data_IF_965491714018
#
_entry.id   IF_965491714018
#
_cell.length_a   1.000
_cell.length_b   1.000
_cell.length_c   1.000
_cell.angle_alpha   90.00
_cell.angle_beta   90.00
_cell.angle_gamma   90.00
#
_symmetry.space_group_name_H-M   'P 1'
#
loop_
_entity.id
_entity.type
_entity.pdbx_description
1 polymer ?
#
# COMPACT_ATOMS: atom_id res chain seq x y z
N UNK A 1 32.61 -2.51 5.17
CA UNK A 1 32.67 -0.84 4.76
C UNK A 1 31.56 -0.38 4.96
N UNK A 2 31.08 0.48 5.28
CA UNK A 2 29.62 1.16 5.97
C UNK A 2 29.39 1.75 4.66
N UNK A 3 28.27 1.63 4.30
CA UNK A 3 27.73 2.81 2.75
C UNK A 3 27.59 4.12 3.27
N UNK A 4 28.11 4.82 2.28
CA UNK A 4 28.29 6.35 2.21
C UNK A 4 26.85 6.97 2.45
N UNK A 5 25.61 6.42 1.91
CA UNK A 5 24.36 6.28 1.87
C UNK A 5 23.82 6.63 3.19
N UNK A 6 23.98 5.19 4.08
CA UNK A 6 23.76 4.96 5.79
C UNK A 6 24.17 6.14 6.49
N UNK A 7 25.28 6.47 5.96
CA UNK A 7 26.00 7.47 7.09
C UNK A 7 25.35 8.77 6.51
N UNK A 8 25.36 9.01 5.38
CA UNK A 8 24.40 10.24 5.03
C UNK A 8 22.69 10.03 5.83
N UNK A 9 22.28 9.25 5.33
CA UNK A 9 20.75 9.09 6.08
C UNK A 9 20.57 9.08 7.62
N UNK A 10 21.59 8.52 8.37
CA UNK A 10 21.57 8.90 9.66
C UNK A 10 21.92 10.35 10.35
N UNK A 11 23.36 11.04 9.76
CA UNK A 11 23.64 12.00 9.92
C UNK A 11 22.39 12.82 9.99
N UNK A 12 21.35 12.95 9.03
CA UNK A 12 20.43 13.98 8.01
C UNK A 12 19.22 13.13 9.47
N UNK A 13 18.92 12.29 9.67
CA UNK A 13 17.97 12.11 11.22
C UNK A 13 18.37 12.68 12.28
N UNK A 14 19.39 12.51 12.41
CA UNK A 14 19.71 12.88 13.65
C UNK A 14 20.22 14.25 13.53
N UNK A 15 20.70 15.10 12.93
CA UNK A 15 20.88 16.60 12.50
C UNK A 15 19.00 17.36 12.33
N UNK A 16 18.14 16.55 12.21
CA UNK A 16 16.57 17.12 11.48
C UNK A 16 15.61 16.73 12.94
N UNK A 17 16.48 16.34 14.22
CA UNK A 17 15.45 15.82 15.24
C UNK A 17 15.13 17.37 16.08
N UNK A 18 13.65 17.69 15.97
CA UNK A 18 13.30 18.35 16.56
C UNK A 18 12.61 18.58 17.99
N UNK A 19 12.37 19.45 19.09
CA UNK A 19 11.27 19.26 20.07
C UNK A 19 10.03 18.77 19.52
N UNK A 20 9.32 19.77 18.54
CA UNK A 20 8.10 19.27 17.58
C UNK A 20 7.62 18.07 17.03
N UNK A 21 9.17 17.38 17.31
CA UNK A 21 8.61 15.68 16.47
C UNK A 21 9.33 15.10 17.48
N UNK A 22 7.84 14.58 18.34
CA UNK A 22 8.02 13.60 19.56
C UNK A 22 8.69 12.39 18.52
N UNK A 23 8.39 11.60 18.26
CA UNK A 23 9.16 10.83 17.98
C UNK A 23 10.09 10.46 16.79
N UNK A 24 11.10 11.46 16.66
CA UNK A 24 12.36 11.58 15.90
C UNK A 24 13.19 10.58 16.52
N UNK A 25 13.45 10.74 17.86
CA UNK A 25 14.36 9.51 18.38
C UNK A 25 13.97 7.98 17.96
N UNK A 26 13.38 7.67 18.18
CA UNK A 26 12.37 6.05 18.34
C UNK A 26 12.31 6.39 16.43
N UNK A 27 12.21 7.15 15.41
CA UNK A 27 12.49 7.17 14.04
C UNK A 27 14.04 7.42 13.32
N UNK A 28 14.94 7.69 14.69
CA UNK A 28 16.75 7.47 13.83
C UNK A 28 16.76 5.81 14.31
N UNK A 29 15.99 5.44 15.31
CA UNK A 29 16.36 4.13 15.62
C UNK A 29 15.43 3.05 14.36
N UNK A 30 14.55 3.26 14.41
CA UNK A 30 13.59 2.69 13.13
C UNK A 30 14.69 2.89 11.98
N UNK A 31 15.72 4.47 11.61
CA UNK A 31 16.54 4.16 10.51
C UNK A 31 17.76 2.99 10.58
N UNK A 32 18.25 3.02 11.74
CA UNK A 32 19.32 1.81 12.55
C UNK A 32 18.34 0.63 11.94
N UNK A 33 17.32 0.76 12.48
CA UNK A 33 16.85 -0.77 12.45
C UNK A 33 16.64 -1.39 10.89
N UNK A 34 15.95 -0.69 10.11
CA UNK A 34 15.94 -0.90 8.53
C UNK A 34 17.46 -0.92 8.08
N UNK A 35 18.52 -0.34 8.58
CA UNK A 35 19.85 -0.57 7.90
C UNK A 35 20.36 -1.93 8.32
N UNK A 36 19.88 -2.60 9.58
CA UNK A 36 20.23 -3.91 10.17
C UNK A 36 19.91 -4.69 9.33
N UNK A 37 18.39 -4.45 9.22
CA UNK A 37 17.64 -5.77 8.80
C UNK A 37 18.16 -6.02 7.32
N UNK A 38 17.93 -5.02 6.38
CA UNK A 38 18.28 -4.74 4.98
C UNK A 38 19.97 -5.07 4.32
N UNK A 39 20.76 -4.80 5.84
CA UNK A 39 22.31 -4.92 5.37
C UNK A 39 22.92 -3.34 5.19
N UNK A 40 24.06 -3.27 6.09
CA UNK A 40 24.54 -2.03 5.68
C UNK A 40 25.66 -1.68 4.75
N UNK A 41 24.99 -2.33 3.50
CA UNK A 41 25.76 -2.13 2.17
C UNK A 41 24.30 -2.31 1.36
N UNK A 42 23.61 -2.14 1.39
CA UNK A 42 22.38 -1.91 0.90
C UNK A 42 22.17 -0.64 0.73
N UNK A 43 21.97 -0.22 -0.31
CA UNK A 43 21.46 1.45 -0.69
C UNK A 43 20.37 1.20 -1.33
N UNK A 44 19.06 1.14 -1.60
CA UNK A 44 18.02 1.51 -2.17
C UNK A 44 18.23 2.32 -3.61
N UNK A 45 18.00 1.99 -4.21
CA UNK A 45 18.52 2.60 -6.10
C UNK A 45 17.34 4.08 -5.70
N UNK A 46 17.79 5.16 -6.74
CA UNK A 46 16.74 6.28 -6.39
C UNK A 46 15.40 6.51 -6.55
N UNK A 47 14.79 4.88 -7.32
CA UNK A 47 13.58 5.03 -7.73
C UNK A 47 12.68 3.89 -6.56
N UNK A 48 13.48 3.38 -5.50
CA UNK A 48 13.07 2.68 -4.37
C UNK A 48 11.75 3.48 -3.96
N UNK A 49 11.00 2.54 -3.28
CA UNK A 49 9.50 3.20 -2.50
C UNK A 49 10.32 3.78 -1.08
N UNK A 50 10.95 2.99 -0.87
CA UNK A 50 11.63 3.57 0.96
C UNK A 50 12.74 4.77 0.80
N UNK A 51 13.22 5.11 -0.39
CA UNK A 51 14.11 6.22 -0.53
C UNK A 51 13.83 7.46 -0.04
N UNK A 52 12.65 8.26 -0.59
CA UNK A 52 11.88 9.40 -0.01
C UNK A 52 11.35 8.80 1.19
N UNK A 53 11.58 8.15 1.96
CA UNK A 53 10.28 7.82 3.41
C UNK A 53 12.09 8.23 4.43
N UNK A 54 12.84 7.49 3.72
CA UNK A 54 14.24 7.44 4.57
C UNK A 54 14.95 9.26 4.44
N UNK A 55 14.54 9.84 3.55
CA UNK A 55 15.19 10.88 2.82
C UNK A 55 14.27 12.14 3.62
N UNK A 56 12.99 11.94 4.66
CA UNK A 56 12.34 13.61 5.13
C UNK A 56 12.87 12.67 6.77
N UNK A 57 13.38 14.10 7.31
CA UNK A 57 13.05 14.05 8.89
C UNK A 57 12.18 14.74 9.02
N UNK A 58 10.67 14.22 9.87
CA UNK A 58 9.44 14.72 10.38
C UNK A 58 8.62 13.71 10.59
N UNK A 59 7.82 13.82 11.92
CA UNK A 59 7.16 13.31 12.53
C UNK A 59 6.27 12.47 11.63
N UNK A 60 5.44 13.22 10.80
CA UNK A 60 4.81 11.71 9.71
C UNK A 60 5.80 10.36 9.59
N UNK A 61 6.97 11.00 8.64
CA UNK A 61 7.94 9.86 8.26
C UNK A 61 8.69 8.94 9.38
N UNK A 62 9.07 9.94 10.45
CA UNK A 62 9.54 9.07 11.79
C UNK A 62 8.32 7.84 11.93
N UNK A 63 6.84 8.27 12.51
CA UNK A 63 5.81 7.30 12.76
C UNK A 63 5.61 6.43 11.35
N UNK A 64 5.67 6.50 10.31
CA UNK A 64 5.86 5.98 8.99
C UNK A 64 7.06 4.58 9.10
N UNK A 65 8.35 5.45 9.42
CA UNK A 65 9.38 4.76 9.49
C UNK A 65 9.40 3.45 10.90
N UNK A 66 8.74 3.61 11.98
CA UNK A 66 8.58 3.16 13.09
C UNK A 66 7.67 2.06 12.88
N UNK A 67 6.58 2.36 12.00
CA UNK A 67 6.01 1.24 12.07
C UNK A 67 5.97 0.42 10.76
N UNK A 68 7.03 0.62 9.70
CA UNK A 68 7.30 -0.35 8.51
C UNK A 68 8.63 -1.29 9.37
N UNK A 69 9.36 -0.93 10.13
CA UNK A 69 10.52 -1.66 11.33
C UNK A 69 9.72 -3.04 12.39
N UNK A 70 8.84 -2.23 12.77
CA UNK A 70 7.79 -3.22 13.13
C UNK A 70 7.18 -4.06 12.40
N UNK A 71 6.72 -4.21 11.45
CA UNK A 71 5.74 -4.88 10.56
C UNK A 71 7.12 -5.92 10.10
N UNK A 72 8.24 -5.41 9.72
CA UNK A 72 9.28 -6.01 9.24
C UNK A 72 9.91 -6.72 10.40
N UNK A 73 9.52 -6.71 11.72
CA UNK A 73 9.96 -7.34 12.60
C UNK A 73 9.45 -8.56 12.59
N UNK A 74 8.55 -8.06 12.41
CA UNK A 74 7.02 -9.60 13.01
C UNK A 74 6.94 -10.40 11.76
N UNK A 75 7.35 -9.43 10.51
CA UNK A 75 8.02 -10.49 9.35
C UNK A 75 8.95 -11.89 9.28
N UNK A 76 9.80 -11.52 10.40
CA UNK A 76 10.93 -12.58 10.13
C UNK A 76 10.20 -13.98 11.48
N UNK A 77 9.16 -13.51 11.94
CA UNK A 77 8.42 -14.46 12.72
C UNK A 77 7.66 -15.12 11.90
N UNK A 78 7.42 -15.30 10.86
CA UNK A 78 6.60 -15.73 10.05
C UNK A 78 7.43 -16.93 9.02
N UNK A 79 7.02 -17.83 8.79
CA UNK A 79 8.17 -19.23 8.33
C UNK A 79 7.71 -18.86 6.83
N UNK A 80 8.96 -18.83 5.90
CA UNK A 80 9.46 -18.42 4.49
C UNK A 80 9.62 -17.00 4.15
N UNK A 81 9.60 -15.79 5.05
CA UNK A 81 9.65 -14.49 4.82
C UNK A 81 11.08 -14.00 3.83
N UNK A 82 11.81 -14.89 4.04
CA UNK A 82 13.41 -14.38 3.55
C UNK A 82 13.37 -13.97 2.24
N UNK A 83 12.36 -14.80 0.76
CA UNK A 83 12.62 -14.39 -0.29
C UNK A 83 11.10 -13.03 -0.14
N UNK A 84 11.03 -13.13 0.03
CA UNK A 84 9.61 -11.76 0.50
C UNK A 84 10.49 -10.16 1.06
N UNK A 85 11.25 -10.67 2.09
CA UNK A 85 12.17 -9.90 2.61
C UNK A 85 13.46 -9.24 1.62
N UNK A 86 13.80 -10.14 0.75
CA UNK A 86 14.49 -10.08 -0.46
C UNK A 86 14.20 -8.89 -1.78
N UNK A 87 12.55 -9.12 -1.75
CA UNK A 87 12.06 -8.10 -3.09
C UNK A 87 11.66 -7.27 -2.51
N UNK A 88 11.48 -6.87 -1.05
CA UNK A 88 11.31 -5.62 -0.28
C UNK A 88 12.75 -5.03 -0.37
N UNK A 89 14.16 -5.52 -1.00
CA UNK A 89 15.29 -4.78 -1.24
C UNK A 89 14.98 -4.25 -2.80
N UNK A 90 14.08 -4.46 -3.43
CA UNK A 90 14.25 -4.46 -5.09
C UNK A 90 13.19 -3.19 -5.65
N UNK A 91 13.32 -2.05 -5.86
CA UNK A 91 12.21 -1.01 -6.45
C UNK A 91 11.17 -1.79 -7.46
N UNK A 92 11.94 -2.63 -7.87
CA UNK A 92 10.19 -3.27 -9.24
C UNK A 92 9.73 -4.22 -8.31
N UNK A 93 10.23 -5.17 -7.16
CA UNK A 93 9.25 -6.27 -6.57
C UNK A 93 8.54 -5.45 -5.71
N UNK A 94 9.33 -4.03 -4.78
CA UNK A 94 8.11 -3.63 -3.72
C UNK A 94 7.28 -3.49 -3.38
N UNK A 95 6.33 -3.22 -4.31
CA UNK A 95 4.97 -3.20 -3.88
C UNK A 95 4.21 -4.33 -4.18
N UNK A 96 4.33 -5.66 -4.74
CA UNK A 96 3.90 -7.09 -4.24
C UNK A 96 4.32 -7.37 -3.47
N UNK A 97 6.03 -7.44 -3.00
CA UNK A 97 6.43 -7.95 -1.60
C UNK A 97 5.82 -6.96 -0.44
N UNK A 98 5.45 -5.62 -0.05
CA UNK A 98 4.54 -5.75 0.67
C UNK A 98 3.34 -5.42 0.64
N UNK A 99 2.56 -5.70 -0.20
CA UNK A 99 1.56 -6.40 -0.28
C UNK A 99 1.16 -7.46 0.48
N UNK A 100 1.87 -8.25 0.31
CA UNK A 100 2.41 -9.80 0.82
C UNK A 100 3.00 -9.56 2.03
N UNK A 101 3.54 -9.09 2.55
CA UNK A 101 3.63 -8.94 3.71
C UNK A 101 2.78 -8.38 4.75
N UNK A 102 1.89 -7.34 4.48
CA UNK A 102 1.17 -6.67 5.15
C UNK A 102 -0.21 -7.25 5.21
N UNK A 103 -0.48 -8.24 3.98
CA UNK A 103 -1.92 -9.41 4.42
C UNK A 103 -1.27 -10.45 5.22
N UNK A 104 -0.38 -10.85 5.57
CA UNK A 104 0.66 -11.69 5.80
C UNK A 104 0.18 -11.92 7.19
N UNK A 105 0.55 -9.70 7.77
CA UNK A 105 0.58 -9.48 9.01
C UNK A 105 -0.24 -9.36 9.65
N UNK A 106 -1.71 -9.30 8.76
CA UNK A 106 -2.66 -9.47 9.04
C UNK A 106 -3.82 -10.22 9.79
N UNK A 107 -3.12 -11.85 8.96
CA UNK A 107 -3.49 -12.97 9.26
C UNK A 107 -2.83 -13.31 10.58
N UNK A 108 -1.35 -13.73 10.81
CA UNK A 108 -0.62 -13.66 11.63
C UNK A 108 -0.48 -12.95 12.89
N UNK A 109 -1.27 -12.07 13.33
CA UNK A 109 -1.16 -10.86 14.17
C UNK A 109 -2.85 -11.21 15.15
N UNK A 110 -3.73 -11.27 14.06
CA UNK A 110 -4.39 -12.41 14.17
C UNK A 110 -4.92 -13.70 14.79
N UNK A 111 -3.74 -13.81 15.25
CA UNK A 111 -3.58 -15.59 15.67
C UNK A 111 -3.96 -16.65 14.60
N UNK A 112 -3.76 -16.22 13.28
CA UNK A 112 -3.89 -17.38 12.61
C UNK A 112 -2.24 -17.57 12.25
N UNK A 113 -1.89 -19.12 12.07
CA UNK A 113 -0.55 -19.50 11.76
C UNK A 113 -0.70 -19.31 10.16
N UNK A 114 0.37 -18.29 9.86
CA UNK A 114 1.10 -18.63 8.31
C UNK A 114 2.42 -18.77 7.72
N UNK A 115 2.67 -19.12 6.47
CA UNK A 115 3.62 -19.21 6.04
C UNK A 115 3.52 -18.76 4.87
N UNK A 116 4.82 -17.78 4.05
CA UNK A 116 5.46 -17.63 2.84
C UNK A 116 5.30 -19.33 1.73
N UNK A 117 4.72 -19.12 0.63
CA UNK A 117 4.84 -20.56 0.03
C UNK A 117 6.06 -19.71 -0.60
N UNK A 118 7.71 -21.09 -0.76
CA UNK A 118 8.93 -20.61 -1.67
C UNK A 118 8.34 -20.90 -3.05
N UNK A 119 8.98 -20.00 -3.65
CA UNK A 119 8.46 -19.79 -5.32
C UNK A 119 8.68 -21.29 -5.57
N UNK A 120 8.70 -21.81 -6.89
CA UNK A 120 9.42 -23.00 -8.04
C UNK A 120 8.84 -22.66 -8.99
N UNK A 121 9.53 -23.65 -9.52
CA UNK A 121 9.05 -23.48 -11.45
C UNK A 121 7.36 -23.74 -11.95
N UNK A 122 6.81 -24.24 -10.67
CA UNK A 122 5.05 -23.90 -11.14
C UNK A 122 4.44 -23.05 -9.94
N UNK A 123 3.34 -22.10 -11.11
CA UNK A 123 2.87 -21.62 -10.31
C UNK A 123 2.34 -21.84 -9.04
N UNK A 124 2.47 -21.10 -7.54
CA UNK A 124 1.92 -21.35 -6.31
C UNK A 124 1.40 -20.32 -5.69
N UNK A 125 0.03 -20.57 -5.02
CA UNK A 125 0.27 -19.40 -3.64
C UNK A 125 1.20 -18.43 -3.23
N UNK A 126 0.87 -17.42 -2.53
CA UNK A 126 2.05 -16.57 -2.29
C UNK A 126 2.34 -17.02 -0.46
N UNK A 127 1.15 -17.63 -0.19
CA UNK A 127 1.07 -17.42 1.65
C UNK A 127 0.21 -18.53 1.28
N UNK A 128 0.29 -19.84 2.85
CA UNK A 128 -0.64 -20.90 3.24
C UNK A 128 -0.98 -20.59 4.51
N UNK A 129 -2.74 -20.53 4.81
CA UNK A 129 -2.88 -20.03 6.46
C UNK A 129 -3.47 -20.74 6.59
N UNK A 130 -3.39 -21.42 8.16
CA UNK A 130 -4.71 -22.59 8.55
C UNK A 130 -5.79 -21.54 9.56
N UNK A 131 -6.87 -21.64 9.13
CA UNK A 131 -8.00 -21.52 9.64
C UNK A 131 -8.83 -22.83 9.99
N UNK A 132 -9.13 -22.56 11.17
CA UNK A 132 -10.02 -24.02 11.72
C UNK A 132 -9.56 -25.10 11.18
N UNK A 133 -8.42 -25.32 11.29
CA UNK A 133 -7.18 -26.84 11.43
C UNK A 133 -7.69 -26.84 9.85
N UNK A 134 -7.68 -26.06 9.25
CA UNK A 134 -7.52 -26.03 7.75
C UNK A 134 -6.55 -25.71 6.93
N UNK A 135 -5.79 -25.97 5.94
CA UNK A 135 -5.02 -25.09 5.34
C UNK A 135 -5.89 -24.66 3.77
N UNK A 136 -5.35 -23.66 3.59
CA UNK A 136 -6.05 -22.36 3.14
C UNK A 136 -4.95 -21.34 2.25
N UNK A 137 -5.08 -21.52 0.86
CA UNK A 137 -3.99 -20.81 -0.31
C UNK A 137 -4.58 -19.63 -0.12
N UNK A 138 -3.57 -18.86 -0.24
CA UNK A 138 -3.74 -17.70 -0.29
C UNK A 138 -2.77 -16.75 -1.63
N UNK A 139 -3.55 -16.15 -2.58
CA UNK A 139 -2.64 -15.61 -3.81
C UNK A 139 -2.61 -14.10 -3.57
N UNK A 140 -1.83 -13.27 -3.94
CA UNK A 140 -1.82 -11.44 -3.05
C UNK A 140 -0.96 -11.35 -4.36
N UNK A 141 -2.06 -10.43 -5.57
CA UNK A 141 -2.33 -10.14 -6.44
C UNK A 141 -2.18 -8.40 -6.26
N UNK A 142 -2.07 -7.44 -7.86
CA UNK A 142 -2.51 -6.43 -8.20
C UNK A 142 -3.07 -6.57 -9.23
N UNK A 143 -4.60 -5.27 -9.16
CA UNK A 143 -4.97 -5.37 -10.69
C UNK A 143 -4.55 -4.38 -11.34
N UNK A 144 -3.12 -3.70 -10.71
CA UNK A 144 -2.59 -3.01 -11.60
C UNK A 144 -0.95 -3.57 -12.15
N UNK A 145 -0.96 -3.41 -13.40
CA UNK A 145 0.40 -3.78 -14.22
C UNK A 145 1.34 -3.46 -13.21
N UNK A 146 2.75 -4.19 -13.24
CA UNK A 146 3.96 -4.20 -12.44
C UNK A 146 4.76 -2.71 -12.68
N UNK A 147 4.54 -2.54 -14.08
CA UNK A 147 5.02 -1.12 -13.93
C UNK A 147 4.15 0.50 -13.93
N UNK A 148 2.90 -0.01 -14.00
CA UNK A 148 2.12 0.89 -13.17
C UNK A 148 2.43 0.92 -11.61
N UNK A 149 2.52 -0.32 -10.77
CA UNK A 149 2.43 0.47 -9.90
C UNK A 149 4.02 1.09 -9.26
N UNK A 150 5.23 0.35 -10.10
CA UNK A 150 6.34 1.32 -10.03
C UNK A 150 6.25 2.40 -9.93
N UNK A 151 5.68 3.09 -11.31
CA UNK A 151 5.27 4.45 -11.65
C UNK A 151 4.54 5.30 -11.16
N UNK A 152 2.94 4.96 -10.73
CA UNK A 152 2.18 5.41 -10.18
C UNK A 152 2.97 5.61 -8.36
N UNK A 153 3.59 4.87 -7.99
CA UNK A 153 4.06 4.73 -6.48
C UNK A 153 5.31 5.98 -6.29
N UNK A 154 6.22 6.19 -7.54
CA UNK A 154 6.88 7.64 -7.79
C UNK A 154 6.32 8.59 -7.94
N UNK A 155 5.47 8.45 -8.79
CA UNK A 155 4.43 9.54 -9.33
C UNK A 155 3.83 10.93 -7.89
N UNK A 156 3.26 9.68 -6.93
CA UNK A 156 2.57 10.23 -6.00
C UNK A 156 3.35 10.74 -4.69
N UNK A 157 4.85 9.90 -5.13
CA UNK A 157 5.61 10.35 -4.07
C UNK A 157 6.16 11.72 -4.64
N UNK A 158 6.45 11.75 -5.59
CA UNK A 158 7.33 13.00 -6.51
C UNK A 158 7.24 14.66 -6.00
N UNK A 159 5.93 14.87 -6.16
CA UNK A 159 5.42 16.17 -5.86
C UNK A 159 5.25 16.35 -4.75
N UNK A 160 4.74 15.51 -3.67
CA UNK A 160 4.40 15.26 -2.35
C UNK A 160 5.82 15.90 -1.34
N UNK A 161 6.87 15.02 -2.13
CA UNK A 161 8.24 15.08 -1.89
C UNK A 161 8.87 16.51 -2.16
N UNK A 162 8.81 17.03 -2.71
CA UNK A 162 9.45 18.09 -3.59
C UNK A 162 8.26 19.19 -2.51
N UNK A 163 7.41 19.20 -2.11
CA UNK A 163 6.63 20.07 -1.41
C UNK A 163 7.17 19.96 0.25
N UNK A 164 7.37 18.82 0.71
CA UNK A 164 7.74 18.55 1.88
C UNK A 164 9.22 19.33 2.51
N UNK A 165 10.20 18.95 1.39
CA UNK A 165 11.24 19.44 1.50
C UNK A 165 11.41 20.91 1.62
N UNK A 166 10.19 21.79 1.22
CA UNK A 166 10.69 23.44 0.57
C UNK A 166 9.58 23.96 2.17
N UNK A 167 9.14 23.20 3.10
CA UNK A 167 8.18 23.63 3.66
C UNK A 167 6.61 23.69 3.07
N UNK A 168 6.09 23.14 2.09
CA UNK A 168 4.90 23.31 1.47
C UNK A 168 4.32 21.94 1.96
N UNK A 169 2.99 21.75 1.57
CA UNK A 169 1.94 20.58 1.48
C UNK A 169 1.52 21.14 0.08
N UNK A 170 1.12 19.51 -0.55
CA UNK A 170 0.83 19.34 -1.96
C UNK A 170 -0.31 18.43 -1.91
N UNK A 171 -1.19 18.36 -3.08
CA UNK A 171 -2.16 17.39 -3.17
C UNK A 171 -2.71 17.40 -4.57
N UNK A 172 -4.02 16.75 -5.55
CA UNK A 172 -4.36 16.35 -6.52
C UNK A 172 -4.48 15.51 -6.95
N UNK A 173 -4.67 15.72 -8.62
CA UNK A 173 -5.29 14.66 -9.30
C UNK A 173 -4.15 14.16 -10.38
N UNK A 174 -3.42 12.63 -10.62
CA UNK A 174 -3.11 12.25 -11.39
C UNK A 174 -4.02 11.53 -12.44
N UNK A 175 -4.17 12.50 -13.63
CA UNK A 175 -5.10 11.80 -14.28
C UNK A 175 -4.75 10.11 -15.01
N UNK A 176 -3.30 10.13 -15.24
CA UNK A 176 -3.32 8.91 -15.15
C UNK A 176 -1.72 8.42 -15.01
N UNK A 177 -0.89 7.23 -14.48
CA UNK A 177 0.51 6.87 -14.56
C UNK A 177 0.78 7.48 -15.46
N UNK A 178 2.04 8.09 -15.22
CA UNK A 178 3.33 8.70 -16.05
C UNK A 178 3.71 8.47 -16.82
N UNK A 179 4.19 8.30 -17.80
CA UNK A 179 5.74 7.47 -18.95
C UNK A 179 6.89 8.61 -17.91
N UNK A 180 8.08 7.93 -17.78
CA UNK A 180 9.36 8.36 -16.84
C UNK A 180 9.31 9.27 -17.48
N UNK A 181 9.76 10.14 -19.12
CA UNK A 181 9.67 11.32 -19.10
C UNK A 181 8.96 12.67 -18.66
N UNK A 182 7.70 11.63 -19.17
CA UNK A 182 6.65 12.91 -18.31
C UNK A 182 7.17 12.86 -17.06
N UNK A 183 6.97 12.10 -15.99
CA UNK A 183 7.38 12.12 -14.57
C UNK A 183 9.18 13.06 -14.22
N UNK A 184 10.36 13.21 -15.21
CA UNK A 184 10.99 14.09 -15.48
C UNK A 184 10.54 15.02 -16.10
N UNK A 185 9.51 15.51 -16.81
CA UNK A 185 8.99 17.27 -17.28
C UNK A 185 8.60 17.56 -16.03
N UNK A 186 7.47 16.57 -15.07
CA UNK A 186 6.86 17.24 -13.87
C UNK A 186 7.60 17.62 -13.12
N UNK A 187 9.10 17.03 -12.29
CA UNK A 187 10.26 16.99 -11.33
C UNK A 187 10.27 18.66 -11.53
N UNK A 188 10.85 18.90 -12.86
CA UNK A 188 11.25 20.56 -12.90
C UNK A 188 10.14 21.42 -13.09
N UNK A 189 8.87 21.04 -13.11
CA UNK A 189 7.83 21.92 -13.02
C UNK A 189 7.40 22.22 -11.40
N UNK A 190 7.20 21.28 -10.90
CA UNK A 190 6.66 20.74 -9.83
C UNK A 190 8.24 21.66 -9.06
N UNK A 191 9.00 21.96 -8.81
CA UNK A 191 10.17 22.39 -8.34
C UNK A 191 10.07 24.02 -8.50
N UNK A 192 9.61 24.46 -9.51
CA UNK A 192 9.31 25.98 -10.33
C UNK A 192 8.70 26.13 -9.29
N UNK A 193 6.79 25.75 -9.42
CA UNK A 193 6.15 26.12 -8.86
C UNK A 193 6.22 26.02 -7.35
N UNK A 194 6.94 24.78 -6.55
CA UNK A 194 7.15 24.84 -4.88
C UNK A 194 7.92 26.00 -4.72
N UNK A 195 9.02 26.62 -4.88
CA UNK A 195 9.75 27.63 -4.98
C UNK A 195 8.98 29.01 -5.12
N UNK A 196 7.45 28.83 -5.99
CA UNK A 196 6.89 30.06 -6.27
C UNK A 196 5.85 30.27 -5.16
N UNK A 197 5.41 28.92 -4.63
CA UNK A 197 4.65 28.98 -3.66
C UNK A 197 5.38 29.69 -2.30
N UNK A 198 6.41 29.05 -2.36
CA UNK A 198 7.24 29.57 -1.03
C UNK A 198 7.50 31.04 -1.10
N UNK A 199 7.99 31.34 -1.76
CA UNK A 199 8.47 32.66 -2.18
C UNK A 199 7.43 33.82 -2.08
N UNK A 200 6.18 33.35 -3.05
CA UNK A 200 5.07 34.17 -3.27
C UNK A 200 4.41 34.32 -1.81
N UNK A 201 4.54 33.26 -0.89
CA UNK A 201 3.99 33.09 0.36
C UNK A 201 2.52 32.80 -0.32
N UNK A 202 1.86 31.63 -0.92
CA UNK A 202 0.96 31.76 -1.25
C UNK A 202 0.70 30.59 -2.29
N UNK A 203 -1.15 29.82 -1.72
CA UNK A 203 -1.43 28.48 -2.64
C UNK A 203 -1.19 28.78 -4.12
N UNK A 204 -0.53 27.78 -4.79
CA UNK A 204 -0.46 27.75 -6.65
C UNK A 204 -0.91 27.13 -7.14
N UNK A 205 -1.36 27.05 -8.46
CA UNK A 205 -1.62 25.68 -9.46
C UNK A 205 -0.93 25.05 -10.20
N UNK A 206 -0.47 24.10 -10.23
CA UNK A 206 0.28 23.14 -11.02
C UNK A 206 -0.83 22.60 -11.66
N UNK A 207 -0.36 23.02 -13.35
CA UNK A 207 -1.44 21.72 -14.45
C UNK A 207 -0.20 21.59 -15.57
N UNK A 208 -0.39 20.35 -15.60
CA UNK A 208 0.13 19.74 -16.36
C UNK A 208 -0.63 19.08 -17.62
N UNK A 209 -1.27 19.55 -18.94
CA UNK A 209 -2.13 19.24 -19.28
C UNK A 209 -2.75 17.78 -19.42
N UNK A 210 -3.70 16.87 -19.31
CA UNK A 210 -4.18 15.58 -19.44
C UNK A 210 -3.13 14.78 -18.83
N UNK A 211 -1.94 15.27 -17.59
CA UNK A 211 -1.82 14.60 -16.69
C UNK A 211 -1.67 14.68 -15.27
N UNK A 212 -1.23 15.38 -14.45
CA UNK A 212 -1.73 16.39 -13.09
C UNK A 212 -2.21 18.03 -12.77
N UNK A 213 -3.10 17.58 -12.11
CA UNK A 213 -3.87 18.45 -11.70
C UNK A 213 -3.40 18.60 -9.97
N UNK A 214 -2.18 19.97 -9.74
CA UNK A 214 -1.79 19.80 -8.19
C UNK A 214 -2.18 21.29 -7.78
N UNK A 215 -2.29 21.44 -6.71
CA UNK A 215 -2.12 22.57 -5.21
C UNK A 215 -1.31 22.29 -4.33
N UNK A 216 -0.19 23.62 -4.18
CA UNK A 216 0.74 23.25 -3.70
C UNK A 216 0.45 25.19 -2.68
N UNK A 217 0.90 24.71 -1.23
CA UNK A 217 1.08 26.03 -0.27
C UNK A 217 2.15 25.59 0.81
N UNK A 218 2.41 26.78 1.01
CA UNK A 218 3.13 27.13 2.53
C UNK A 218 2.41 25.89 3.68
N UNK A 219 2.76 25.49 4.01
CA UNK A 219 2.58 24.78 5.52
C UNK A 219 1.29 25.49 6.29
N UNK A 220 1.61 26.46 6.75
CA UNK A 220 0.91 27.54 7.37
C UNK A 220 -0.80 27.91 6.42
N UNK A 221 -0.41 28.11 5.16
CA UNK A 221 -1.49 28.20 4.17
C UNK A 221 -2.21 26.99 3.71
N UNK A 222 -2.36 25.94 4.43
CA UNK A 222 -2.59 24.43 3.95
C UNK A 222 -4.11 24.36 4.03
N UNK A 223 -4.83 25.18 4.71
CA UNK A 223 -6.28 25.71 4.55
C UNK A 223 -6.87 26.23 3.14
N UNK A 224 -6.20 26.50 2.36
CA UNK A 224 -5.86 27.16 1.11
C UNK A 224 -6.41 26.39 -0.12
N UNK A 225 -5.96 25.17 0.15
CA UNK A 225 -5.97 23.65 -0.31
C UNK A 225 -7.23 23.31 -0.70
N UNK A 226 -8.18 22.85 -1.43
CA UNK A 226 -9.21 22.40 -1.44
C UNK A 226 -9.16 20.87 -0.22
N UNK A 227 -10.10 20.87 0.36
CA UNK A 227 -10.12 19.66 1.64
C UNK A 227 -9.78 18.44 0.99
N UNK A 228 -10.37 17.75 -0.14
CA UNK A 228 -10.56 16.71 -1.04
C UNK A 228 -8.62 16.10 -1.47
N UNK A 229 -7.89 17.35 -1.51
CA UNK A 229 -6.51 17.55 -1.96
C UNK A 229 -5.57 17.99 -1.01
N UNK A 230 -6.09 18.33 0.30
CA UNK A 230 -5.41 18.70 0.92
C UNK A 230 -4.25 17.16 1.45
N UNK A 231 -3.13 17.61 1.16
CA UNK A 231 -2.14 16.51 1.05
C UNK A 231 -2.57 15.07 1.01
N UNK A 232 -3.33 14.76 -0.38
CA UNK A 232 -3.44 13.77 -0.67
C UNK A 232 -3.65 13.75 -2.24
N UNK A 233 -2.86 12.79 -2.71
CA UNK A 233 -2.88 12.36 -4.29
C UNK A 233 -3.69 11.35 -4.85
N UNK A 234 -4.57 11.69 -5.55
CA UNK A 234 -5.30 10.70 -6.59
C UNK A 234 -4.95 9.83 -7.92
N UNK A 235 -4.73 8.95 -7.64
CA UNK A 235 -4.24 8.65 -9.05
C UNK A 235 -5.89 7.91 -9.86
N UNK A 236 -5.59 7.97 -10.96
CA UNK A 236 -6.49 7.25 -12.42
C UNK A 236 -5.70 6.21 -13.00
N UNK A 237 -6.08 5.26 -13.60
CA UNK A 237 -5.75 4.42 -14.09
C UNK A 237 -6.63 4.50 -15.88
N UNK A 238 -5.26 4.42 -16.84
CA UNK A 238 -5.83 4.86 -18.56
C UNK A 238 -6.81 3.80 -18.85
N UNK A 239 -6.69 2.56 -18.43
CA UNK A 239 -7.92 1.44 -18.80
C UNK A 239 -8.91 1.49 -19.78
N UNK A 240 -8.24 1.31 -20.77
CA UNK A 240 -9.88 1.16 -21.82
C UNK A 240 -11.05 0.33 -21.07
N UNK A 241 -10.31 -0.88 -20.42
CA UNK A 241 -11.46 -2.05 -20.05
C UNK A 241 -11.31 -1.71 -18.50
N UNK A 242 -13.10 -1.81 -18.28
CA UNK A 242 -13.65 -1.29 -17.39
C UNK A 242 -13.20 -2.05 -16.05
N UNK A 243 -12.91 -1.85 -14.81
CA UNK A 243 -12.35 -2.23 -13.55
C UNK A 243 -13.00 -3.49 -13.24
N UNK A 244 -14.29 -3.95 -13.30
CA UNK A 244 -15.03 -5.04 -13.24
C UNK A 244 -14.49 -6.27 -14.16
N UNK A 245 -14.32 -5.85 -15.34
CA UNK A 245 -13.98 -6.82 -16.24
C UNK A 245 -12.07 -6.99 -16.30
N UNK A 246 -11.57 -6.09 -15.94
CA UNK A 246 -10.20 -6.49 -15.10
C UNK A 246 -10.36 -7.24 -14.53
N UNK A 247 -10.95 -7.31 -13.03
CA UNK A 247 -11.06 -7.93 -11.75
C UNK A 247 -11.21 -9.24 -12.36
N UNK A 248 -12.39 -9.63 -12.97
CA UNK A 248 -12.80 -10.97 -13.64
C UNK A 248 -11.98 -11.58 -14.31
N UNK A 249 -11.38 -10.85 -15.26
CA UNK A 249 -10.06 -11.85 -16.27
C UNK A 249 -8.86 -11.70 -14.77
N UNK A 250 -8.17 -10.99 -13.92
CA UNK A 250 -7.62 -11.75 -12.54
C UNK A 250 -8.21 -12.44 -12.07
N UNK A 251 -9.12 -12.68 -11.65
CA UNK A 251 -9.58 -14.06 -11.05
C UNK A 251 -9.42 -15.15 -11.75
N UNK A 252 -9.55 -15.54 -12.94
CA UNK A 252 -9.62 -16.11 -13.56
C UNK A 252 -8.39 -16.59 -14.03
N UNK A 253 -7.65 -16.03 -14.73
CA UNK A 253 -6.35 -16.09 -14.63
C UNK A 253 -5.44 -16.56 -13.35
N UNK A 254 -5.25 -16.32 -12.50
CA UNK A 254 -4.58 -15.92 -10.89
C UNK A 254 -5.02 -17.20 -10.44
N UNK A 255 -6.78 -17.88 -10.38
CA UNK A 255 -7.08 -18.68 -9.61
C UNK A 255 -6.67 -20.09 -10.45
N UNK A 256 -6.69 -20.08 -12.00
CA UNK A 256 -6.59 -20.68 -12.96
C UNK A 256 -4.94 -21.71 -13.09
N UNK A 257 -4.27 -20.66 -12.41
CA UNK A 257 -2.50 -20.82 -12.36
C UNK A 257 -1.97 -20.87 -10.93
N UNK A 258 -2.28 -20.31 -10.41
CA UNK A 258 -1.72 -20.59 -9.11
C UNK A 258 -2.73 -21.05 -7.80
N UNK A 259 -3.98 -20.93 -7.44
CA UNK A 259 -4.69 -21.57 -7.06
C UNK A 259 -6.05 -23.04 -7.73
N UNK A 260 -4.84 -24.11 -8.47
CA UNK A 260 -5.97 -24.97 -9.28
C UNK A 260 -5.75 -26.10 -8.13
N UNK A 261 -5.38 -25.90 -7.70
CA UNK A 261 -5.41 -27.07 -6.42
C UNK A 261 -6.77 -27.53 -5.54
N UNK A 262 -6.80 -28.77 -4.71
CA UNK A 262 -7.47 -29.13 -3.74
C UNK A 262 -7.93 -27.89 -2.86
N UNK A 263 -6.98 -27.54 -2.13
CA UNK A 263 -7.45 -26.57 -0.81
C UNK A 263 -8.22 -25.48 -0.84
N UNK A 264 -9.08 -24.93 0.02
CA UNK A 264 -9.80 -23.76 -0.08
C UNK A 264 -8.60 -22.67 -0.69
N UNK A 265 -9.04 -21.45 -1.39
CA UNK A 265 -8.55 -20.48 -1.60
C UNK A 265 -8.54 -19.21 -1.33
N UNK A 266 -8.19 -18.36 -1.11
CA UNK A 266 -8.55 -17.04 -1.26
C UNK A 266 -7.59 -16.32 -2.37
N UNK A 267 -7.97 -15.36 -3.15
CA UNK A 267 -7.31 -14.45 -3.96
C UNK A 267 -7.70 -13.02 -3.30
N UNK A 268 -6.41 -12.39 -2.87
CA UNK A 268 -6.39 -11.42 -2.46
C UNK A 268 -5.66 -10.14 -3.63
N UNK A 269 -6.58 -8.96 -4.12
CA UNK A 269 -6.39 -8.21 -5.13
C UNK A 269 -6.02 -6.75 -4.57
N UNK A 270 -5.00 -5.77 -4.47
CA UNK A 270 -4.84 -4.78 -4.67
C UNK A 270 -4.77 -4.07 -5.68
N UNK A 271 -5.86 -2.61 -6.04
CA UNK A 271 -5.96 -1.70 -6.58
C UNK A 271 -5.71 -0.12 -5.93
N UNK A 272 -4.44 0.44 -6.21
CA UNK A 272 -3.59 0.99 -5.33
C UNK A 272 -4.10 2.86 -5.89
N UNK A 273 -4.91 2.68 -7.26
CA UNK A 273 -5.16 3.94 -8.05
C UNK A 273 -6.69 3.90 -7.65
N UNK A 274 -7.22 3.01 -7.14
CA UNK A 274 -8.87 3.34 -6.98
C UNK A 274 -9.23 4.34 -6.16
N UNK A 275 -10.01 5.29 -6.35
CA UNK A 275 -10.84 6.31 -5.42
C UNK A 275 -11.35 5.46 -4.07
N UNK A 276 -11.82 6.15 -3.16
CA UNK A 276 -12.46 5.33 -2.05
C UNK A 276 -13.99 5.35 -2.88
N UNK A 277 -14.55 6.24 -3.87
CA UNK A 277 -16.04 5.91 -4.10
C UNK A 277 -16.24 4.92 -5.45
N UNK A 278 -14.95 4.36 -5.65
CA UNK A 278 -15.01 3.48 -7.15
C UNK A 278 -14.83 1.99 -6.46
N UNK A 279 -14.43 2.21 -5.48
CA UNK A 279 -14.16 0.87 -4.86
C UNK A 279 -15.79 0.96 -3.84
N UNK A 280 -16.56 1.35 -3.13
CA UNK A 280 -17.82 1.06 -3.02
C UNK A 280 -18.62 1.02 -3.92
N UNK A 281 -18.25 1.35 -5.02
CA UNK A 281 -19.59 1.14 -6.68
C UNK A 281 -19.13 -0.73 -6.68
N UNK A 282 -17.91 -0.76 -6.56
CA UNK A 282 -17.46 -2.45 -6.64
C UNK A 282 -18.33 -3.31 -6.05
N UNK A 283 -18.59 -2.68 -4.67
CA UNK A 283 -19.63 -3.37 -3.92
C UNK A 283 -21.24 -4.14 -4.20
N UNK A 284 -21.61 -3.46 -5.08
CA UNK A 284 -22.86 -3.63 -6.03
C UNK A 284 -22.80 -4.68 -7.03
N UNK A 285 -21.55 -5.21 -7.55
CA UNK A 285 -21.04 -5.87 -8.37
C UNK A 285 -21.21 -7.41 -8.24
N UNK A 286 -22.53 -7.96 -9.34
CA UNK A 286 -22.72 -8.56 -9.65
C UNK A 286 -22.27 -9.81 -10.67
N UNK A 287 -21.54 -9.20 -11.35
CA UNK A 287 -20.99 -10.41 -12.51
C UNK A 287 -19.89 -11.21 -11.75
N UNK A 288 -18.81 -10.15 -10.73
CA UNK A 288 -17.77 -10.38 -9.86
C UNK A 288 -18.26 -12.05 -9.32
N UNK A 289 -19.42 -11.56 -8.76
CA UNK A 289 -20.21 -13.03 -7.53
C UNK A 289 -20.12 -14.00 -8.45
N UNK A 290 -20.51 -14.04 -10.12
CA UNK A 290 -20.62 -15.21 -10.98
C UNK A 290 -19.15 -15.72 -11.56
N UNK A 291 -18.62 -14.91 -11.21
CA UNK A 291 -16.74 -15.39 -11.81
C UNK A 291 -16.05 -16.08 -10.73
N UNK A 292 -16.45 -15.63 -9.58
CA UNK A 292 -15.88 -16.37 -8.18
C UNK A 292 -16.83 -17.44 -7.95
N UNK A 293 -17.83 -17.93 -8.26
CA UNK A 293 -19.06 -19.22 -8.07
C UNK A 293 -18.76 -19.73 -9.07
N UNK A 294 -17.91 -20.07 -9.94
CA UNK A 294 -17.44 -20.80 -11.13
C UNK A 294 -16.18 -21.39 -10.82
N UNK A 295 -15.39 -20.95 -9.58
CA UNK A 295 -13.88 -22.19 -9.08
C UNK A 295 -14.45 -22.39 -7.70
N UNK A 296 -14.55 -23.99 -7.72
CA UNK A 296 -15.06 -24.41 -6.46
C UNK A 296 -14.47 -24.72 -5.78
N UNK A 297 -12.42 -24.49 -5.42
CA UNK A 297 -11.75 -24.24 -4.44
C UNK A 297 -11.79 -22.61 -3.98
N UNK A 298 -12.40 -21.79 -4.80
CA UNK A 298 -12.10 -20.51 -4.54
C UNK A 298 -13.43 -19.86 -3.27
N UNK A 299 -12.52 -19.83 -1.68
CA UNK A 299 -14.03 -19.70 -0.97
C UNK A 299 -14.13 -17.41 -1.06
N UNK A 300 -13.00 -17.17 -1.81
CA UNK A 300 -13.62 -15.75 -2.14
C UNK A 300 -12.39 -14.65 -2.78
N UNK A 301 -12.82 -13.94 -3.00
CA UNK A 301 -12.08 -12.77 -3.57
C UNK A 301 -12.19 -11.60 -2.71
N UNK A 302 -10.94 -10.96 -2.61
CA UNK A 302 -10.61 -10.04 -1.42
C UNK A 302 -10.31 -8.35 -2.50
N UNK A 303 -11.23 -7.50 -2.70
CA UNK A 303 -10.18 -6.07 -3.60
C UNK A 303 -9.93 -5.41 -2.62
N UNK A 304 -8.98 -5.07 -1.92
CA UNK A 304 -8.24 -4.16 -1.31
C UNK A 304 -7.79 -2.63 -2.09
N UNK A 305 -8.15 -1.56 -1.74
CA UNK A 305 -7.81 -0.57 -1.99
C UNK A 305 -7.60 1.04 -0.95
N UNK A 306 -6.17 0.53 -0.75
CA UNK A 306 -5.14 1.25 0.07
C UNK A 306 -5.31 3.20 -0.22
N UNK A 307 -5.83 3.69 0.83
CA UNK A 307 -5.73 5.36 0.56
C UNK A 307 -5.49 5.91 2.02
N UNK A 308 -4.95 7.03 1.66
CA UNK A 308 -4.93 8.33 2.60
C UNK A 308 -6.07 9.09 2.77
N UNK A 309 -6.47 8.90 3.95
CA UNK A 309 -7.40 10.02 4.61
C UNK A 309 -6.50 11.04 5.79
N UNK A 310 -7.50 11.80 6.27
CA UNK A 310 -7.16 12.98 7.47
C UNK A 310 -7.95 12.13 8.61
N UNK A 311 -8.85 11.72 8.30
CA UNK A 311 -9.62 11.40 9.63
C UNK A 311 -10.06 9.83 9.53
N UNK A 312 -9.57 9.88 11.12
CA UNK A 312 -9.44 8.19 11.62
C UNK A 312 -10.50 7.52 11.51
N UNK A 313 -10.72 6.84 10.43
CA UNK A 313 -11.92 5.74 10.43
C UNK A 313 -12.61 4.88 10.67
N UNK A 314 -13.14 4.61 11.85
CA UNK A 314 -12.99 3.33 13.02
C UNK A 314 -13.92 2.40 11.74
N UNK A 315 -13.34 1.15 12.49
CA UNK A 315 -13.62 0.04 11.75
C UNK A 315 -14.72 -0.28 11.48
N UNK A 316 -15.72 -0.24 10.11
CA UNK A 316 -16.59 -0.54 9.36
C UNK A 316 -16.70 -1.61 8.86
N UNK A 317 -17.80 -2.70 9.25
CA UNK A 317 -18.39 -3.81 7.92
C UNK A 317 -20.16 -3.54 7.78
N UNK A 318 -20.24 -3.84 6.54
CA UNK A 318 -21.62 -4.18 5.60
C UNK A 318 -21.42 -5.55 5.51
N UNK A 319 -22.53 -6.41 5.43
CA UNK A 319 -22.78 -7.17 4.30
C UNK A 319 -24.10 -7.17 3.82
N UNK A 320 -23.76 -7.77 2.43
CA UNK A 320 -24.87 -7.46 1.33
C UNK A 320 -25.03 -9.25 0.11
N UNK A 321 -26.10 -10.09 0.66
CA UNK A 321 -25.94 -11.12 -0.28
C UNK A 321 -24.59 -11.60 -0.68
N UNK A 322 -24.00 -12.39 0.32
CA UNK A 322 -22.92 -13.33 0.09
C UNK A 322 -21.50 -11.83 -0.50
N UNK A 323 -21.91 -10.50 0.29
CA UNK A 323 -20.55 -9.51 0.10
C UNK A 323 -20.57 -9.05 1.74
N UNK A 324 -19.30 -8.70 1.28
CA UNK A 324 -18.82 -7.70 2.51
C UNK A 324 -18.05 -6.44 1.73
N UNK A 325 -18.53 -5.83 2.69
CA UNK A 325 -17.38 -4.33 2.59
C UNK A 325 -16.78 -3.80 3.81
N UNK A 326 -15.31 -3.93 3.99
CA UNK A 326 -14.93 -3.58 5.46
C UNK A 326 -14.14 -2.19 4.74
N UNK A 327 -13.94 -1.51 6.00
CA UNK A 327 -13.56 0.15 6.05
C UNK A 327 -12.54 -0.10 7.05
N UNK A 328 -11.71 0.88 7.22
CA UNK A 328 -10.46 1.02 8.32
C UNK A 328 -9.56 1.86 8.13
N UNK A 329 -9.26 2.61 9.47
CA UNK A 329 -7.82 3.38 9.08
C UNK A 329 -6.61 2.71 9.80
N UNK A 330 -5.62 2.64 9.63
CA UNK A 330 -4.50 1.86 10.31
C UNK A 330 -3.66 2.54 11.03
N UNK A 331 -2.80 2.13 11.85
CA UNK A 331 -2.09 2.90 12.75
C UNK A 331 -1.13 4.40 12.52
N UNK A 332 -0.54 3.65 10.78
CA UNK A 332 0.30 4.37 10.75
C UNK A 332 -0.17 5.66 9.62
N UNK A 333 -1.73 6.11 9.61
CA UNK A 333 -2.33 6.76 8.89
C UNK A 333 -2.72 6.52 7.50
N UNK A 334 -2.92 5.60 6.92
CA UNK A 334 -3.06 4.59 5.94
C UNK A 334 -4.33 4.15 6.10
N UNK A 335 -5.41 4.03 5.29
CA UNK A 335 -6.72 3.45 5.30
C UNK A 335 -7.38 2.75 4.55
N UNK A 336 -7.90 1.63 4.50
CA UNK A 336 -8.29 0.48 3.79
C UNK A 336 -9.54 0.13 3.37
N UNK A 337 -10.05 0.28 1.98
CA UNK A 337 -11.63 0.32 1.88
C UNK A 337 -11.78 -1.46 1.14
N UNK A 338 -12.12 -2.32 1.66
CA UNK A 338 -11.98 -3.64 1.24
C UNK A 338 -13.33 -4.16 0.58
N UNK A 339 -13.73 -4.77 -0.99
CA UNK A 339 -14.58 -5.32 -0.74
C UNK A 339 -14.47 -6.99 -1.30
N UNK A 340 -15.14 -7.54 -0.51
CA UNK A 340 -15.13 -9.48 -0.07
C UNK A 340 -16.46 -9.90 -1.30
N UNK A 341 -16.11 -10.55 -2.28
CA UNK A 341 -17.09 -11.69 -2.67
C UNK A 341 -17.06 -12.80 -2.32
N UNK A 342 -17.84 -13.43 -1.45
CA UNK A 342 -17.64 -15.04 -0.88
C UNK A 342 -18.19 -15.89 -1.76
N UNK A 343 -17.74 -16.66 -2.21
CA UNK A 343 -18.65 -18.11 -3.07
C UNK A 343 -19.29 -18.93 -2.11
N UNK A 344 -20.45 -18.48 -2.00
CA UNK A 344 -21.78 -18.71 -1.62
C UNK A 344 -22.01 -19.98 -2.27
N UNK A 345 -21.48 -20.32 -3.37
CA UNK A 345 -21.58 -22.16 -3.72
C UNK A 345 -20.96 -23.34 -3.30
N UNK A 346 -20.23 -22.98 -2.41
CA UNK A 346 -18.84 -23.40 -1.73
C UNK A 346 -19.03 -24.06 -0.13
N UNK A 347 -18.61 -25.53 -0.02
CA UNK A 347 -18.31 -25.77 1.05
C UNK A 347 -17.54 -25.06 2.27
N UNK A 348 -16.83 -24.34 1.42
CA UNK A 348 -15.15 -23.37 2.44
C UNK A 348 -15.66 -22.23 2.62
N UNK A 349 -16.97 -21.70 2.72
CA UNK A 349 -17.48 -20.52 3.32
C UNK A 349 -17.03 -20.24 4.93
N UNK A 350 -17.10 -21.22 5.36
CA UNK A 350 -16.73 -21.53 6.88
C UNK A 350 -14.89 -20.55 6.50
N UNK A 351 -14.16 -20.84 6.09
CA UNK A 351 -12.79 -19.83 6.09
C UNK A 351 -12.53 -18.76 5.65
N UNK A 352 -13.74 -17.98 4.98
CA UNK A 352 -13.84 -16.68 4.65
C UNK A 352 -14.16 -15.66 5.43
N UNK A 353 -14.69 -15.95 6.23
CA UNK A 353 -15.38 -15.29 7.54
C UNK A 353 -14.35 -15.15 8.35
N UNK A 354 -13.42 -15.66 9.02
CA UNK A 354 -12.04 -15.77 9.76
C UNK A 354 -11.69 -14.28 9.13
N UNK A 355 -11.11 -14.69 7.88
CA UNK A 355 -10.31 -13.72 6.53
C UNK A 355 -10.77 -12.31 6.82
N UNK A 356 -12.24 -12.29 6.40
CA UNK A 356 -12.72 -11.20 6.85
C UNK A 356 -12.18 -10.49 8.41
N UNK A 357 -12.74 -11.34 9.34
CA UNK A 357 -12.14 -10.60 10.88
C UNK A 357 -11.38 -10.19 11.29
N UNK A 358 -10.01 -11.02 10.61
CA UNK A 358 -9.00 -10.25 10.43
C UNK A 358 -8.74 -8.77 10.08
N UNK A 359 -9.68 -8.86 9.22
CA UNK A 359 -9.30 -7.37 8.20
C UNK A 359 -10.14 -6.01 9.38
N UNK A 360 -10.72 -6.69 9.47
CA UNK A 360 -11.86 -5.68 10.60
C UNK A 360 -11.47 -5.29 12.20
N UNK A 361 -10.19 -6.72 12.47
CA UNK A 361 -9.50 -6.36 13.98
C UNK A 361 -8.02 -6.01 13.36
N UNK A 362 -7.88 -5.98 11.87
CA UNK A 362 -6.45 -5.61 11.92
C UNK A 362 -5.46 -3.88 12.61
N UNK A 363 -6.48 -3.16 12.01
CA UNK A 363 -6.28 -1.37 12.92
C UNK A 363 -5.55 -1.76 14.37
N UNK A 364 -6.52 -2.38 15.11
CA UNK A 364 -6.55 -3.48 16.65
C UNK A 364 -5.03 -3.90 16.73
N UNK A 365 -4.94 -4.86 16.27
CA UNK A 365 -4.02 -5.88 16.19
C UNK A 365 -2.45 -5.22 15.78
N UNK A 366 -2.96 -4.53 14.80
CA UNK A 366 -0.99 -3.54 14.40
C UNK A 366 -0.92 -2.79 15.51
N UNK A 367 -2.17 -1.95 16.11
CA UNK A 367 -1.56 -0.87 17.01
C UNK A 367 -1.12 -1.65 18.32
N UNK A 368 -0.90 -2.90 18.13
CA UNK A 368 -0.54 -3.87 19.82
C UNK A 368 0.86 -3.59 19.54
N UNK A 369 1.51 -3.48 18.56
CA UNK A 369 3.02 -3.42 17.81
C UNK A 369 3.71 -2.20 18.35
N UNK A 370 3.14 -1.39 18.73
CA UNK A 370 3.17 0.37 18.76
C UNK A 370 2.81 0.11 20.77
N UNK A 371 2.08 -0.59 21.44
CA UNK A 371 2.76 -0.36 22.91
C UNK A 371 3.62 -1.08 23.41
#
# INVERSE_FOLDING_TARGET
>A
MQSAFWDYVLKFHESGISVVDPSGKAGLEAAYSIRDIFGADWEPDPRHPLRPKLSISSEPSYQWLIHFVRKLRELSRISGHEPVLARLRQSTTFPSASSEMEFALKLKLNGHPCKFVQLKSEPTADVIVEVKNQEVDVEITSLNLPYEDEMGIQALSLVTMIAIQAGCVAGGLWSRVPSLRELDEVRKIALARVSEAKIGHKMVELNVPGLLMCYIAPSDLSSEIPKMWLGSFVMRTKSQTPKKDRLAHTIEEKVKAQLSGSNPAVLVVYDRFSTPENTEQMFNEKEIELVVGAFRNLAGVILVSPFNSWDQLPPKRADKNGRSFVEYSLPDGECERCVIWKNIMVEHQSVIEPIIDCLIDSPRNLSTLFE
#
